data_IF_197824718239
#
_entry.id   IF_197824718239
#
_cell.length_a   1.000
_cell.length_b   1.000
_cell.length_c   1.000
_cell.angle_alpha   90.00
_cell.angle_beta   90.00
_cell.angle_gamma   90.00
#
_symmetry.space_group_name_H-M   'P 1'
#
loop_
_entity.id
_entity.type
_entity.pdbx_description
1 polymer ?
#
# COMPACT_ATOMS: atom_id res chain seq x y z
N UNK A 1 10.08 21.96 -80.59
CA UNK A 1 11.53 21.75 -79.57
C UNK A 1 10.66 20.95 -78.50
N UNK A 2 10.71 19.23 -78.75
CA UNK A 2 10.74 18.30 -77.91
C UNK A 2 11.35 18.55 -76.96
N UNK A 3 10.72 17.96 -75.64
CA UNK A 3 11.52 18.13 -74.09
C UNK A 3 10.81 16.06 -73.97
N UNK A 4 11.59 15.70 -73.90
CA UNK A 4 12.08 14.14 -73.11
C UNK A 4 11.50 14.17 -72.09
N UNK A 5 10.74 13.40 -71.30
CA UNK A 5 10.40 12.75 -69.61
C UNK A 5 10.90 11.50 -69.93
N UNK A 6 11.77 11.32 -68.83
CA UNK A 6 12.94 10.03 -69.12
C UNK A 6 11.22 9.45 -67.85
N UNK A 7 10.78 7.79 -68.72
CA UNK A 7 10.40 6.80 -67.65
C UNK A 7 11.22 6.20 -66.89
N UNK A 8 10.85 6.33 -65.37
CA UNK A 8 11.45 5.43 -64.69
C UNK A 8 10.40 4.13 -64.22
N UNK A 9 11.63 2.93 -64.32
CA UNK A 9 10.38 1.53 -64.23
C UNK A 9 10.08 1.67 -62.90
N UNK A 10 8.59 1.07 -62.50
CA UNK A 10 8.10 0.64 -61.35
C UNK A 10 8.71 -0.84 -61.24
N UNK A 11 9.23 -0.93 -60.18
CA UNK A 11 9.75 -2.53 -59.66
C UNK A 11 8.78 -3.11 -59.28
N UNK A 12 8.03 -4.05 -59.68
CA UNK A 12 7.32 -4.90 -58.91
C UNK A 12 7.77 -6.02 -58.86
N UNK A 13 7.57 -5.88 -57.66
CA UNK A 13 8.52 -6.71 -55.97
C UNK A 13 7.48 -8.11 -56.36
N UNK A 14 7.88 -9.34 -56.83
CA UNK A 14 6.92 -10.07 -57.13
C UNK A 14 7.79 -11.17 -56.24
N UNK A 15 7.86 -11.55 -54.75
CA UNK A 15 7.87 -12.45 -53.73
C UNK A 15 6.67 -13.46 -54.08
N UNK A 16 7.49 -14.91 -54.35
CA UNK A 16 6.74 -15.83 -54.60
C UNK A 16 6.59 -16.39 -53.30
N UNK A 17 6.65 -16.52 -52.19
CA UNK A 17 5.91 -17.26 -50.96
C UNK A 17 5.10 -17.39 -50.59
N UNK A 18 4.49 -18.62 -50.53
CA UNK A 18 3.17 -18.90 -50.46
C UNK A 18 2.86 -18.22 -48.75
N UNK A 19 2.59 -16.96 -48.02
CA UNK A 19 2.28 -17.60 -46.93
C UNK A 19 1.11 -18.48 -46.10
N UNK A 20 2.24 -19.17 -45.51
CA UNK A 20 0.93 -20.59 -45.10
C UNK A 20 0.33 -19.70 -44.01
N UNK A 21 -1.10 -20.27 -43.87
CA UNK A 21 -2.32 -19.46 -42.72
C UNK A 21 -1.20 -19.71 -41.38
N UNK A 22 -0.52 -18.64 -40.95
CA UNK A 22 -0.73 -18.80 -38.96
C UNK A 22 -1.63 -19.19 -38.75
N UNK A 23 -1.74 -20.78 -38.39
CA UNK A 23 -2.80 -20.89 -37.31
C UNK A 23 -3.38 -20.17 -36.60
N UNK A 24 -4.45 -19.96 -36.26
CA UNK A 24 -5.41 -19.43 -35.31
C UNK A 24 -5.07 -19.87 -34.11
N UNK A 25 -4.56 -20.67 -33.54
CA UNK A 25 -3.88 -21.18 -32.23
C UNK A 25 -2.59 -20.68 -32.34
N UNK A 26 -2.15 -19.90 -31.32
CA UNK A 26 -1.17 -19.40 -30.84
C UNK A 26 -0.87 -19.69 -29.21
N UNK A 27 0.22 -19.74 -28.95
CA UNK A 27 1.21 -20.08 -27.90
C UNK A 27 1.63 -18.74 -26.67
N UNK A 28 1.41 -18.57 -25.78
CA UNK A 28 1.75 -17.27 -24.55
C UNK A 28 2.42 -18.60 -23.64
N UNK A 29 3.55 -18.31 -22.72
CA UNK A 29 3.94 -19.07 -21.56
C UNK A 29 3.41 -20.24 -21.32
N UNK A 30 3.43 -21.28 -22.41
CA UNK A 30 3.11 -22.50 -22.34
C UNK A 30 1.63 -23.16 -22.61
N UNK A 31 0.67 -21.47 -22.45
CA UNK A 31 -0.76 -21.95 -22.96
C UNK A 31 -1.42 -21.27 -24.13
N UNK A 32 -1.50 -22.27 -24.71
CA UNK A 32 -2.55 -22.55 -26.25
C UNK A 32 -3.85 -21.09 -26.01
N UNK A 33 -3.95 -20.55 -27.20
CA UNK A 33 -4.87 -19.90 -27.11
C UNK A 33 -5.36 -19.52 -28.84
N UNK A 34 -6.73 -19.50 -29.15
CA UNK A 34 -7.54 -19.24 -30.36
C UNK A 34 -7.31 -17.27 -30.60
N UNK A 35 -6.83 -16.57 -31.31
CA UNK A 35 -6.75 -15.26 -31.47
C UNK A 35 -8.42 -14.90 -31.94
N UNK A 36 -8.89 -15.66 -32.44
CA UNK A 36 -10.64 -15.51 -33.10
C UNK A 36 -11.43 -15.94 -31.98
N UNK A 37 -11.47 -16.15 -30.52
CA UNK A 37 -12.09 -16.30 -29.68
C UNK A 37 -12.29 -14.37 -29.92
N UNK A 38 -13.80 -14.52 -29.26
CA UNK A 38 -14.52 -13.34 -29.23
C UNK A 38 -13.82 -12.26 -27.72
N UNK A 39 -12.93 -13.52 -27.09
CA UNK A 39 -12.57 -12.25 -25.95
C UNK A 39 -11.29 -11.69 -26.42
N UNK A 40 -11.11 -11.97 -27.59
CA UNK A 40 -9.52 -11.19 -28.11
C UNK A 40 -10.09 -9.84 -29.34
N UNK A 41 -11.44 -10.09 -29.35
CA UNK A 41 -11.99 -9.38 -30.54
C UNK A 41 -11.80 -7.73 -30.27
N UNK A 42 -10.89 -7.12 -31.67
CA UNK A 42 -10.50 -5.68 -31.54
C UNK A 42 -9.37 -5.26 -30.22
N UNK A 43 -9.06 -6.28 -29.57
CA UNK A 43 -7.92 -6.03 -28.86
C UNK A 43 -6.57 -5.82 -29.54
N UNK A 44 -5.24 -5.16 -28.82
CA UNK A 44 -4.32 -5.37 -29.53
C UNK A 44 -3.69 -6.64 -28.74
N UNK A 45 -2.06 -6.85 -29.57
CA UNK A 45 -1.64 -8.27 -29.20
C UNK A 45 -1.23 -7.79 -27.51
N UNK A 46 -0.68 -6.71 -27.37
CA UNK A 46 -0.42 -6.55 -25.77
C UNK A 46 -1.70 -6.80 -25.12
N UNK A 47 -2.84 -6.24 -25.04
CA UNK A 47 -3.85 -6.50 -23.91
C UNK A 47 -3.98 -7.65 -24.47
N UNK A 48 -4.01 -8.72 -25.26
CA UNK A 48 -4.23 -10.28 -25.27
C UNK A 48 -3.42 -10.67 -24.42
N UNK A 49 -2.09 -10.26 -24.66
CA UNK A 49 -1.12 -11.01 -23.57
C UNK A 49 -1.65 -10.68 -22.28
N UNK A 50 -1.52 -9.47 -22.04
CA UNK A 50 -2.04 -8.59 -20.32
C UNK A 50 -3.17 -10.07 -20.19
N UNK A 51 -4.60 -10.28 -20.94
CA UNK A 51 -5.41 -11.44 -20.31
C UNK A 51 -4.69 -12.52 -20.47
N UNK A 52 -4.25 -12.85 -21.45
CA UNK A 52 -3.74 -14.41 -20.75
C UNK A 52 -2.56 -14.50 -20.04
N UNK A 53 -1.66 -13.23 -19.96
CA UNK A 53 -1.15 -13.62 -18.44
C UNK A 53 -1.84 -13.72 -17.03
N UNK A 54 -2.73 -12.68 -16.77
CA UNK A 54 -3.60 -12.61 -16.15
C UNK A 54 -4.17 -14.44 -15.67
N UNK A 55 -4.71 -14.70 -16.55
CA UNK A 55 -5.51 -15.98 -16.55
C UNK A 55 -4.31 -16.93 -16.18
N UNK A 56 -3.30 -17.10 -16.41
CA UNK A 56 -1.86 -18.05 -15.99
C UNK A 56 -1.84 -17.74 -14.81
N UNK A 57 -1.74 -16.23 -14.07
CA UNK A 57 -1.87 -16.26 -12.96
C UNK A 57 -2.40 -16.76 -11.75
N UNK A 58 -4.19 -16.59 -11.99
CA UNK A 58 -5.16 -17.19 -11.23
C UNK A 58 -4.81 -19.26 -11.73
N UNK A 59 -4.69 -19.05 -12.95
CA UNK A 59 -4.64 -20.76 -13.06
C UNK A 59 -3.72 -21.15 -11.89
N UNK A 60 -2.48 -20.39 -11.55
CA UNK A 60 -1.05 -20.90 -10.70
C UNK A 60 -1.12 -20.82 -9.43
N UNK A 61 -2.30 -19.78 -9.00
CA UNK A 61 -1.92 -18.86 -7.87
C UNK A 61 -2.21 -20.15 -6.47
N UNK A 62 -3.03 -20.76 -6.70
CA UNK A 62 -2.89 -21.77 -5.61
C UNK A 62 -1.30 -22.82 -5.27
N UNK A 63 -0.69 -23.22 -6.60
CA UNK A 63 0.58 -23.55 -6.56
C UNK A 63 1.85 -22.43 -6.28
N UNK A 64 1.52 -21.23 -6.44
CA UNK A 64 2.21 -20.11 -5.78
C UNK A 64 2.34 -19.17 -5.13
N UNK A 65 0.84 -19.67 -4.56
CA UNK A 65 0.84 -19.57 -2.71
C UNK A 65 1.18 -20.78 -1.73
N UNK A 66 0.89 -22.00 -2.45
CA UNK A 66 1.54 -23.25 -1.67
C UNK A 66 3.15 -23.26 -1.65
N UNK A 67 3.88 -23.03 -2.52
CA UNK A 67 5.63 -22.66 -2.92
C UNK A 67 6.04 -21.24 -1.67
N UNK A 68 5.04 -20.55 -1.80
CA UNK A 68 5.54 -18.90 -1.04
C UNK A 68 5.60 -19.68 0.32
N UNK A 69 4.46 -20.28 0.79
CA UNK A 69 3.88 -21.06 1.84
C UNK A 69 5.43 -21.60 2.71
N UNK A 70 5.65 -22.35 1.62
CA UNK A 70 6.69 -23.67 2.05
C UNK A 70 8.05 -22.81 1.91
N UNK A 71 8.60 -22.04 0.92
CA UNK A 71 9.36 -21.30 1.22
C UNK A 71 9.73 -20.86 2.70
N UNK A 72 8.71 -19.84 2.83
CA UNK A 72 8.86 -19.18 4.20
C UNK A 72 9.07 -20.27 5.20
N UNK A 73 7.79 -21.22 5.25
CA UNK A 73 8.12 -22.31 6.42
C UNK A 73 9.87 -23.13 6.39
N UNK A 74 10.23 -23.03 5.57
CA UNK A 74 11.69 -23.82 5.44
C UNK A 74 12.97 -22.19 6.14
N UNK A 75 12.58 -21.31 5.46
CA UNK A 75 13.57 -19.66 5.66
C UNK A 75 13.29 -19.60 7.68
N UNK A 76 12.01 -20.01 7.87
CA UNK A 76 11.58 -19.56 9.54
C UNK A 76 12.13 -20.95 10.55
N UNK A 77 12.22 -22.03 9.74
CA UNK A 77 12.27 -23.19 10.25
C UNK A 77 14.14 -23.27 10.21
N UNK A 78 14.79 -22.77 9.24
CA UNK A 78 16.55 -22.58 9.81
C UNK A 78 16.69 -21.41 10.34
N UNK A 79 15.94 -20.26 10.17
CA UNK A 79 16.65 -18.87 11.08
C UNK A 79 16.14 -19.72 12.54
N UNK A 80 14.99 -20.49 12.96
CA UNK A 80 14.93 -21.12 14.33
C UNK A 80 15.97 -21.74 15.16
N UNK A 81 16.96 -22.64 14.02
CA UNK A 81 18.14 -23.44 13.87
C UNK A 81 19.51 -22.75 14.24
N UNK A 82 19.28 -21.21 13.20
CA UNK A 82 20.38 -20.49 13.79
C UNK A 82 20.76 -19.74 15.05
N UNK A 83 19.22 -19.17 15.47
CA UNK A 83 18.97 -18.80 16.48
C UNK A 83 19.02 -19.92 18.13
N UNK A 84 18.69 -21.09 17.87
CA UNK A 84 19.10 -22.51 19.19
C UNK A 84 20.44 -22.78 19.06
N UNK A 85 21.08 -22.42 17.67
CA UNK A 85 22.53 -23.05 17.82
C UNK A 85 23.22 -21.43 18.13
N UNK A 86 22.98 -20.51 18.36
CA UNK A 86 23.63 -19.32 19.00
C UNK A 86 24.11 -18.34 17.79
N UNK A 87 24.26 -18.97 16.69
CA UNK A 87 24.54 -18.01 15.22
C UNK A 87 24.00 -16.97 14.42
N UNK A 88 22.57 -16.61 15.36
CA UNK A 88 22.19 -15.35 15.13
C UNK A 88 21.33 -15.02 16.76
N UNK A 89 21.11 -13.41 16.86
CA UNK A 89 20.20 -13.01 18.27
C UNK A 89 18.39 -13.18 17.29
N UNK A 90 18.15 -13.66 18.71
CA UNK A 90 16.74 -13.46 18.52
C UNK A 90 16.26 -12.15 18.39
N UNK A 91 15.30 -12.18 17.17
CA UNK A 91 14.77 -10.61 16.95
C UNK A 91 14.04 -10.28 18.28
N UNK A 92 13.97 -9.07 18.34
CA UNK A 92 13.16 -8.73 19.48
C UNK A 92 11.39 -9.21 19.12
N UNK A 93 10.74 -9.27 20.36
CA UNK A 93 9.44 -9.88 20.39
C UNK A 93 8.99 -8.37 20.34
N UNK A 94 7.67 -8.38 19.88
CA UNK A 94 6.94 -6.92 19.42
C UNK A 94 6.30 -7.03 21.01
N UNK A 95 6.08 -5.81 21.89
CA UNK A 95 5.42 -6.22 23.05
C UNK A 95 4.03 -6.38 22.32
N UNK A 96 3.26 -7.31 23.35
CA UNK A 96 1.54 -7.41 23.13
C UNK A 96 0.65 -6.09 23.02
N UNK A 97 0.13 -6.02 22.39
CA UNK A 97 -0.94 -5.04 22.88
C UNK A 97 -1.50 -5.16 24.42
N UNK A 98 -1.53 -4.05 25.16
CA UNK A 98 -2.03 -3.50 26.31
C UNK A 98 -3.44 -3.51 25.91
N UNK A 99 -4.10 -3.11 27.31
CA UNK A 99 -5.17 -2.03 26.74
C UNK A 99 -5.12 -1.27 26.26
N UNK A 100 -5.89 -0.80 25.47
CA UNK A 100 -5.64 0.49 24.47
C UNK A 100 -6.30 1.54 24.71
N UNK A 101 -5.24 2.33 25.69
CA UNK A 101 -6.02 3.25 26.15
C UNK A 101 -5.99 4.59 24.58
N UNK A 102 -7.51 5.25 24.90
CA UNK A 102 -7.68 6.06 23.60
C UNK A 102 -7.13 7.80 23.92
N UNK A 103 -5.79 8.60 23.18
CA UNK A 103 -5.94 9.84 23.77
C UNK A 103 -6.67 10.90 23.00
N UNK A 104 -6.33 11.96 22.91
CA UNK A 104 -7.48 13.37 22.46
C UNK A 104 -7.16 13.65 21.26
N UNK A 105 -6.36 12.31 20.19
CA UNK A 105 -5.40 13.46 18.88
C UNK A 105 -6.47 12.62 18.04
N UNK A 106 -6.81 12.97 17.19
CA UNK A 106 -7.61 12.20 16.24
C UNK A 106 -7.17 12.14 14.85
N UNK A 107 -7.55 10.79 13.80
CA UNK A 107 -7.14 10.70 12.77
C UNK A 107 -8.23 10.24 11.93
N UNK A 108 -8.10 10.77 10.83
CA UNK A 108 -9.13 9.97 9.20
C UNK A 108 -8.35 9.55 8.15
N UNK A 109 -8.51 8.60 7.85
CA UNK A 109 -8.21 8.28 7.03
C UNK A 109 -9.66 8.55 5.52
N UNK A 110 -8.78 9.61 4.47
CA UNK A 110 -9.71 9.74 3.54
C UNK A 110 -9.69 8.86 2.70
N UNK A 111 -11.25 8.11 2.12
CA UNK A 111 -10.63 7.04 1.42
C UNK A 111 -11.56 6.95 -0.32
N UNK A 112 -11.64 9.08 -0.39
CA UNK A 112 -12.73 9.36 -1.43
C UNK A 112 -11.72 9.37 -2.80
N UNK A 113 -10.34 8.24 -3.16
CA UNK A 113 -10.20 8.11 -4.26
C UNK A 113 -9.75 6.73 -4.81
N UNK A 114 -10.76 5.76 -4.38
CA UNK A 114 -10.50 4.97 -5.36
C UNK A 114 -10.81 4.29 -6.92
N UNK A 115 -11.34 5.87 -7.40
CA UNK A 115 -11.28 6.28 -9.13
C UNK A 115 -9.57 6.36 -9.39
N UNK A 116 -9.11 6.23 -8.47
CA UNK A 116 -7.70 7.07 -9.17
C UNK A 116 -6.75 6.02 -8.66
N UNK A 117 -7.18 4.73 -8.43
CA UNK A 117 -6.19 3.34 -7.83
C UNK A 117 -6.79 2.02 -8.44
N UNK A 118 -6.06 1.63 -9.16
CA UNK A 118 -5.95 0.01 -9.64
C UNK A 118 -6.68 -1.20 -8.87
N UNK A 119 -6.95 -2.37 -9.34
CA UNK A 119 -7.09 -3.40 -8.09
C UNK A 119 -5.88 -3.47 -7.30
N UNK A 120 -4.92 -3.34 -7.53
CA UNK A 120 -3.81 -3.65 -6.80
C UNK A 120 -3.34 -2.73 -5.68
N UNK A 121 -3.65 -1.49 -6.31
CA UNK A 121 -3.38 -0.19 -5.70
C UNK A 121 -4.59 0.04 -4.51
N UNK A 122 -5.76 -0.15 -4.96
CA UNK A 122 -6.97 -0.84 -3.92
C UNK A 122 -6.72 -1.82 -2.60
N UNK A 123 -5.57 -3.18 -3.03
CA UNK A 123 -5.38 -4.39 -2.25
C UNK A 123 -4.39 -3.59 -1.21
N UNK A 124 -3.12 -3.01 -2.08
CA UNK A 124 -2.24 -2.31 -1.37
C UNK A 124 -2.53 -1.37 0.34
N UNK A 125 -4.15 -0.59 -0.73
CA UNK A 125 -4.32 0.55 0.32
C UNK A 125 -5.65 -0.10 1.87
N UNK A 126 -6.32 -1.07 1.47
CA UNK A 126 -6.58 -2.52 2.47
C UNK A 126 -5.63 -2.15 3.56
N UNK A 127 -4.45 -3.19 3.23
CA UNK A 127 -3.21 -3.43 3.85
C UNK A 127 -2.72 -2.52 4.30
N UNK A 128 -2.32 -1.52 3.68
CA UNK A 128 -2.48 -0.23 4.74
C UNK A 128 -3.21 0.40 5.90
N UNK A 129 -4.62 0.42 5.79
CA UNK A 129 -5.94 0.28 6.81
C UNK A 129 -4.97 -0.62 7.78
N UNK A 130 -5.22 -1.76 7.60
CA UNK A 130 -4.81 -2.80 8.63
C UNK A 130 -3.53 -2.65 9.13
N UNK A 131 -2.46 -2.01 8.84
CA UNK A 131 -1.09 -1.74 9.29
C UNK A 131 -1.40 -0.49 10.27
N UNK A 132 -2.03 0.37 9.96
CA UNK A 132 -2.64 1.34 10.58
C UNK A 132 -3.43 1.16 12.17
N UNK A 133 -4.53 0.51 11.62
CA UNK A 133 -5.07 0.23 13.03
C UNK A 133 -4.56 -0.97 13.66
N UNK A 134 -3.93 -1.67 13.12
CA UNK A 134 -2.70 -2.52 14.06
C UNK A 134 -1.28 -1.88 14.74
N UNK A 135 -1.07 -0.72 13.83
CA UNK A 135 -0.10 0.45 14.92
C UNK A 135 -0.84 1.16 16.05
N UNK A 136 -2.20 1.43 15.62
CA UNK A 136 -3.12 2.17 16.95
C UNK A 136 -3.08 1.02 17.93
N UNK A 137 -3.31 -0.22 18.13
CA UNK A 137 -3.64 -0.80 19.41
C UNK A 137 -2.13 -1.27 19.89
N UNK A 138 -0.92 -1.00 18.79
CA UNK A 138 0.54 -1.49 19.54
C UNK A 138 1.23 0.02 20.21
N UNK A 139 0.65 1.11 20.09
CA UNK A 139 0.85 2.56 20.76
C UNK A 139 1.18 2.06 22.38
N UNK A 140 2.86 2.98 22.56
CA UNK A 140 2.73 2.61 24.06
C UNK A 140 2.40 3.11 24.98
N UNK A 141 1.96 4.70 24.94
CA UNK A 141 1.49 5.46 25.34
C UNK A 141 -0.37 6.10 25.03
N UNK A 142 -0.64 6.20 24.16
CA UNK A 142 -1.82 6.48 23.69
C UNK A 142 -1.91 6.54 22.21
N UNK A 143 -2.98 5.33 21.91
CA UNK A 143 -3.91 5.44 20.60
C UNK A 143 -4.53 6.88 19.98
N UNK A 144 -4.83 6.86 19.22
CA UNK A 144 -5.31 7.93 18.23
C UNK A 144 -7.33 7.13 17.87
N UNK A 145 -7.52 8.07 18.07
CA UNK A 145 -8.92 8.07 17.53
C UNK A 145 -9.13 8.14 16.09
N UNK A 146 -9.88 6.94 16.04
CA UNK A 146 -9.28 6.61 14.39
C UNK A 146 -10.62 5.87 13.69
N UNK A 147 -11.10 6.96 12.14
CA UNK A 147 -11.80 7.01 11.64
C UNK A 147 -11.36 6.63 9.79
N UNK A 148 -12.31 6.35 9.59
CA UNK A 148 -12.29 6.01 8.42
C UNK A 148 -13.60 6.71 7.44
N UNK A 149 -13.24 7.66 6.36
CA UNK A 149 -14.49 8.38 5.96
C UNK A 149 -14.15 8.20 3.74
N UNK A 150 -15.24 8.29 3.43
CA UNK A 150 -15.72 8.18 2.14
C UNK A 150 -15.29 6.57 1.82
N UNK A 151 -15.82 5.58 2.60
CA UNK A 151 -15.97 4.65 2.11
C UNK A 151 -16.85 3.78 0.98
N UNK A 152 -15.80 3.96 -0.03
CA UNK A 152 -16.51 3.33 -1.54
C UNK A 152 -16.62 2.03 -1.78
N UNK A 153 -17.52 1.45 -2.38
CA UNK A 153 -18.01 0.02 -2.72
C UNK A 153 -16.43 -0.99 -3.06
N UNK A 154 -15.74 -0.19 -3.60
CA UNK A 154 -14.51 -1.14 -4.44
C UNK A 154 -13.44 -0.96 -3.58
N UNK A 155 -13.48 -0.39 -2.49
CA UNK A 155 -12.31 -0.30 -1.27
C UNK A 155 -13.23 -1.16 -0.40
N UNK A 156 -14.14 -1.45 0.01
CA UNK A 156 -15.16 -1.80 0.99
C UNK A 156 -15.04 -3.80 0.79
N UNK A 157 -15.43 -3.48 -0.47
CA UNK A 157 -15.09 -5.05 -1.20
C UNK A 157 -13.71 -5.67 -0.72
N UNK A 158 -12.38 -4.85 -0.82
CA UNK A 158 -11.43 -5.39 -0.63
C UNK A 158 -11.38 -5.87 1.16
N UNK A 159 -12.06 -4.66 1.82
CA UNK A 159 -11.86 -4.61 3.26
C UNK A 159 -12.49 -6.06 4.13
N UNK A 160 -13.64 -6.88 3.26
CA UNK A 160 -14.62 -7.41 3.17
C UNK A 160 -13.95 -8.99 2.71
N UNK A 161 -13.26 -9.24 2.13
CA UNK A 161 -12.53 -10.44 1.29
C UNK A 161 -11.90 -11.47 1.76
N UNK A 162 -11.49 -10.89 3.31
CA UNK A 162 -10.64 -12.03 4.33
C UNK A 162 -11.31 -12.17 5.33
N UNK A 163 -12.53 -12.44 5.61
CA UNK A 163 -12.96 -11.92 6.86
C UNK A 163 -13.51 -10.72 7.18
N UNK A 164 -14.30 -10.33 7.48
CA UNK A 164 -14.72 -9.08 8.22
C UNK A 164 -14.27 -8.42 9.42
N UNK A 165 -12.84 -8.51 9.62
CA UNK A 165 -12.31 -8.30 11.12
C UNK A 165 -12.01 -7.01 11.64
N UNK A 166 -12.14 -6.19 10.45
CA UNK A 166 -12.46 -4.48 10.35
C UNK A 166 -13.54 -4.20 11.42
N UNK A 167 -15.01 -5.25 11.16
CA UNK A 167 -15.69 -4.83 12.31
C UNK A 167 -16.04 -5.36 13.57
N UNK A 168 -15.05 -5.65 13.87
CA UNK A 168 -14.75 -6.00 15.31
C UNK A 168 -13.38 -4.94 15.93
N UNK A 169 -13.16 -3.94 15.30
CA UNK A 169 -12.17 -3.35 15.58
C UNK A 169 -12.56 -2.09 16.88
N UNK A 170 -12.07 -2.06 17.77
CA UNK A 170 -12.10 -1.10 18.96
C UNK A 170 -11.59 0.41 18.55
N UNK A 171 -12.90 1.06 18.70
CA UNK A 171 -12.32 3.01 18.40
C UNK A 171 -11.77 2.74 17.09
N UNK A 172 -12.88 1.98 16.46
CA UNK A 172 -12.74 2.86 14.97
C UNK A 172 -13.72 3.00 14.29
N UNK A 173 -13.93 4.08 13.60
CA UNK A 173 -15.50 4.70 12.90
C UNK A 173 -15.11 4.43 11.15
N UNK A 174 -15.97 4.06 11.23
CA UNK A 174 -16.13 3.80 9.51
C UNK A 174 -17.40 4.28 9.12
N UNK A 175 -17.52 5.51 7.88
CA UNK A 175 -18.30 6.03 7.18
C UNK A 175 -18.23 5.82 6.02
N UNK A 176 -19.75 6.12 4.89
CA UNK A 176 -19.25 6.24 3.64
C UNK A 176 -19.94 7.71 3.29
N UNK A 177 -19.83 8.67 4.24
CA UNK A 177 -20.08 10.00 4.20
C UNK A 177 -18.57 10.51 3.96
N UNK A 178 -18.56 11.97 3.22
CA UNK A 178 -17.05 12.45 3.51
C UNK A 178 -16.92 13.62 5.09
N UNK A 179 -15.67 13.40 5.25
CA UNK A 179 -15.54 14.03 6.63
C UNK A 179 -16.25 15.46 7.35
N UNK A 180 -16.05 16.03 5.91
CA UNK A 180 -16.49 17.16 6.08
C UNK A 180 -17.85 17.73 6.84
N UNK A 181 -19.20 16.56 6.78
CA UNK A 181 -20.58 16.42 7.04
C UNK A 181 -19.83 15.67 8.12
N UNK A 182 -19.48 14.81 8.48
CA UNK A 182 -18.98 14.25 10.09
C UNK A 182 -18.33 14.91 11.30
N UNK A 183 -17.45 15.47 11.11
CA UNK A 183 -16.24 16.24 11.85
C UNK A 183 -16.24 18.15 11.83
N UNK A 184 -15.93 18.59 12.87
CA UNK A 184 -16.01 19.93 12.84
C UNK A 184 -14.78 20.31 12.31
N UNK A 185 -15.13 20.97 11.32
CA UNK A 185 -14.41 21.57 10.00
C UNK A 185 -13.10 22.16 11.12
N UNK A 186 -13.14 23.00 12.39
CA UNK A 186 -12.35 24.00 12.95
C UNK A 186 -10.74 22.93 13.48
N UNK A 187 -11.45 21.52 13.48
CA UNK A 187 -10.63 21.10 14.80
C UNK A 187 -9.98 19.91 13.22
N UNK A 188 -9.99 20.16 12.21
CA UNK A 188 -9.25 19.44 10.92
C UNK A 188 -7.92 19.96 10.69
N UNK A 189 -6.97 19.55 10.28
CA UNK A 189 -6.05 19.47 9.96
C UNK A 189 -5.28 18.40 8.68
N UNK A 190 -5.58 19.10 7.17
CA UNK A 190 -5.26 17.92 6.04
C UNK A 190 -3.52 17.84 5.76
N UNK A 191 -3.19 16.54 6.12
CA UNK A 191 -1.74 16.41 6.17
C UNK A 191 -1.25 16.71 4.54
N UNK A 192 -0.58 16.98 4.19
CA UNK A 192 -0.19 17.21 2.68
C UNK A 192 1.34 17.61 2.70
N UNK A 193 2.35 16.55 1.64
CA UNK A 193 3.87 17.73 1.57
C UNK A 193 4.07 18.42 1.22
N UNK A 194 3.19 19.11 0.39
CA UNK A 194 3.02 20.29 -0.67
C UNK A 194 1.89 21.74 0.57
N UNK A 195 1.90 20.83 1.68
CA UNK A 195 1.43 22.28 2.29
C UNK A 195 2.84 23.23 2.95
N UNK A 196 2.36 24.72 2.64
CA UNK A 196 3.47 25.75 3.36
C UNK A 196 3.24 25.42 4.85
N UNK A 197 2.84 25.09 5.59
CA UNK A 197 2.38 24.94 6.83
C UNK A 197 3.58 23.61 7.43
N UNK A 198 4.17 24.00 8.59
CA UNK A 198 4.61 22.33 9.23
C UNK A 198 3.78 22.40 10.66
N UNK A 199 3.38 20.72 10.56
CA UNK A 199 3.03 20.20 12.14
C UNK A 199 3.93 20.13 12.77
N UNK A 200 4.72 21.18 14.06
CA UNK A 200 5.75 20.90 14.51
C UNK A 200 5.09 19.65 16.03
N UNK A 201 3.69 19.90 16.32
CA UNK A 201 3.48 18.90 17.50
C UNK A 201 2.08 18.65 16.54
N UNK A 202 1.69 17.51 17.28
CA UNK A 202 0.13 16.95 17.30
C UNK A 202 -0.74 17.17 18.47
N UNK A 203 -1.26 17.81 18.05
CA UNK A 203 -2.23 19.17 19.54
C UNK A 203 -3.79 18.39 19.60
N UNK A 204 -3.44 18.21 21.20
CA UNK A 204 -5.11 17.35 21.43
C UNK A 204 -6.25 18.09 21.26
N UNK A 205 -7.46 17.35 21.03
CA UNK A 205 -8.49 18.06 20.28
C UNK A 205 -8.44 18.14 18.60
N UNK A 206 -7.44 17.96 18.18
CA UNK A 206 -7.68 18.13 16.74
C UNK A 206 -7.43 16.63 15.95
N UNK A 207 -7.99 16.66 15.09
CA UNK A 207 -7.67 15.76 14.15
C UNK A 207 -7.39 15.68 12.77
N UNK A 208 -6.34 14.93 12.14
CA UNK A 208 -5.57 14.84 11.32
C UNK A 208 -5.66 13.72 9.85
N UNK A 209 -5.90 14.69 9.44
CA UNK A 209 -6.70 13.88 8.22
C UNK A 209 -5.52 13.13 6.64
N UNK A 210 -5.51 11.69 6.30
CA UNK A 210 -4.14 11.30 5.95
C UNK A 210 -5.28 11.27 4.69
N UNK A 211 -4.71 11.44 2.97
CA UNK A 211 -5.30 10.79 1.94
C UNK A 211 -5.01 9.56 2.08
N UNK A 212 -6.30 8.28 1.95
CA UNK A 212 -6.30 7.12 1.89
C UNK A 212 -5.95 6.82 0.27
N UNK A 213 -4.90 6.91 -0.87
CA UNK A 213 -4.60 6.80 -1.82
C UNK A 213 -2.97 6.09 -2.04
N UNK A 214 -2.72 5.33 -2.64
CA UNK A 214 -1.60 4.57 -2.95
C UNK A 214 -1.23 5.04 -4.38
N UNK A 215 -0.63 5.71 -4.81
CA UNK A 215 -0.64 6.65 -6.23
C UNK A 215 0.95 6.88 -6.92
N UNK A 216 1.91 6.11 -5.93
CA UNK A 216 3.35 6.24 -6.03
C UNK A 216 3.58 8.18 -6.19
N UNK A 217 2.56 9.30 -5.71
CA UNK A 217 2.47 10.81 -5.64
C UNK A 217 2.33 11.33 -7.30
N UNK A 218 1.72 10.30 -7.71
CA UNK A 218 1.00 10.60 -8.74
C UNK A 218 0.05 11.41 -8.94
N UNK A 219 -0.34 11.98 -8.14
CA UNK A 219 -1.79 12.93 -7.46
C UNK A 219 -1.05 13.93 -6.80
N UNK A 220 -1.22 15.10 -7.25
CA UNK A 220 -0.91 16.00 -5.94
C UNK A 220 -2.19 17.03 -5.42
N UNK A 221 -2.56 16.74 -3.91
CA UNK A 221 -3.90 16.92 -3.92
C UNK A 221 -4.04 18.20 -3.22
N UNK A 222 -4.79 18.98 -4.30
CA UNK A 222 -5.06 20.42 -3.92
C UNK A 222 -6.04 20.29 -2.76
N UNK A 223 -5.42 20.47 -1.54
CA UNK A 223 -6.08 21.32 -0.17
C UNK A 223 -7.03 22.47 -0.11
N UNK A 224 -7.68 22.54 -1.23
CA UNK A 224 -8.53 23.61 -1.10
C UNK A 224 -9.76 24.04 -0.60
N UNK A 225 -10.40 22.97 0.29
CA UNK A 225 -11.75 22.45 0.99
C UNK A 225 -11.56 23.86 2.20
N UNK A 226 -10.81 25.06 2.16
CA UNK A 226 -10.49 25.63 3.27
C UNK A 226 -10.80 25.38 4.88
N UNK A 227 -10.00 23.78 5.10
CA UNK A 227 -9.78 23.15 5.89
C UNK A 227 -7.93 23.84 6.35
N UNK A 228 -7.28 23.84 7.28
CA UNK A 228 -6.19 24.03 7.41
C UNK A 228 -5.62 22.40 7.23
N UNK A 229 -4.35 23.10 6.56
CA UNK A 229 -3.22 21.50 6.02
C UNK A 229 -2.12 21.92 6.88
N UNK A 230 -1.18 20.72 6.98
CA UNK A 230 0.45 20.91 7.51
C UNK A 230 1.13 19.96 6.84
N UNK A 231 2.11 20.19 6.06
CA UNK A 231 3.15 18.83 6.44
C UNK A 231 3.67 18.18 7.25
N UNK A 232 4.57 17.20 7.72
CA UNK A 232 4.68 17.07 8.40
C UNK A 232 6.45 17.62 8.53
N UNK A 233 7.19 17.46 9.44
CA UNK A 233 8.26 18.24 9.50
C UNK A 233 9.53 17.32 9.33
N UNK A 234 9.28 16.76 8.29
CA UNK A 234 10.43 15.32 7.37
C UNK A 234 12.04 16.01 7.42
N UNK A 235 11.11 17.36 6.28
CA UNK A 235 12.57 18.13 5.51
C UNK A 235 13.91 18.60 6.77
N UNK A 236 12.93 18.83 7.86
CA UNK A 236 13.73 19.53 9.15
C UNK A 236 14.95 18.76 9.55
N UNK A 237 14.87 17.19 9.57
CA UNK A 237 15.63 15.84 10.34
C UNK A 237 15.91 14.95 9.19
N UNK A 238 15.80 14.97 7.87
CA UNK A 238 15.27 13.67 7.08
C UNK A 238 15.68 14.27 5.30
N UNK A 239 17.10 14.49 4.90
CA UNK A 239 17.13 14.62 3.07
C UNK A 239 16.86 13.56 2.52
N UNK A 240 15.87 12.89 2.07
CA UNK A 240 16.01 12.19 1.47
C UNK A 240 16.36 11.98 -0.10
N UNK A 241 17.20 11.03 -0.46
CA UNK A 241 17.57 11.02 -1.87
C UNK A 241 16.57 10.78 -2.92
N UNK A 242 15.71 10.14 -2.75
CA UNK A 242 14.37 9.88 -3.48
C UNK A 242 13.00 10.68 -3.03
N UNK A 243 12.33 10.30 -3.78
CA UNK A 243 10.78 11.60 -3.66
C UNK A 243 10.20 10.90 -2.24
N UNK A 244 10.18 12.34 -1.63
CA UNK A 244 9.50 12.44 -0.45
C UNK A 244 8.12 11.93 0.07
N UNK A 245 7.92 10.85 -0.59
CA UNK A 245 6.82 10.41 -0.53
C UNK A 245 6.52 9.01 0.34
N UNK A 246 5.85 9.43 1.74
CA UNK A 246 5.63 8.43 2.54
C UNK A 246 4.20 7.78 2.14
N UNK A 247 3.83 6.37 2.31
CA UNK A 247 2.97 5.30 2.33
C UNK A 247 2.07 6.51 3.46
N UNK A 248 0.51 5.99 3.35
CA UNK A 248 -0.19 6.02 4.25
C UNK A 248 -0.23 5.38 5.30
N UNK A 249 0.51 4.26 5.95
CA UNK A 249 0.92 3.78 6.75
C UNK A 249 2.00 4.06 7.80
N UNK A 250 2.42 4.84 6.99
CA UNK A 250 4.13 5.60 7.56
C UNK A 250 3.81 7.00 7.78
N UNK A 251 2.95 7.37 7.21
CA UNK A 251 2.69 8.69 7.75
C UNK A 251 1.99 8.37 8.93
N UNK A 252 1.21 7.44 9.19
CA UNK A 252 0.18 7.13 10.46
C UNK A 252 1.08 6.55 11.46
N UNK A 253 2.07 5.46 11.74
CA UNK A 253 2.93 5.18 12.13
C UNK A 253 3.72 5.99 12.91
N UNK A 254 4.66 7.04 12.01
CA UNK A 254 4.99 8.48 12.12
C UNK A 254 4.24 8.86 13.46
N UNK A 255 3.21 9.28 13.21
CA UNK A 255 2.31 10.29 14.21
C UNK A 255 1.72 9.28 15.76
N UNK A 256 1.78 7.75 15.46
CA UNK A 256 1.91 7.30 16.21
C UNK A 256 2.85 7.21 17.72
N UNK A 257 4.09 6.77 16.89
CA UNK A 257 5.45 7.01 17.49
C UNK A 257 5.94 8.65 17.99
N UNK A 258 5.44 9.57 17.56
CA UNK A 258 5.52 10.93 17.90
C UNK A 258 4.50 11.17 18.97
N UNK A 259 3.32 10.45 19.04
CA UNK A 259 2.28 11.06 20.64
C UNK A 259 3.36 9.99 21.48
N UNK A 260 3.88 8.47 21.54
CA UNK A 260 4.57 7.88 22.40
C UNK A 260 6.13 8.82 23.10
N UNK A 261 7.18 9.28 21.65
CA UNK A 261 8.36 9.72 22.13
C UNK A 261 7.99 11.43 22.46
N UNK A 262 7.05 11.91 21.85
CA UNK A 262 7.26 13.31 21.78
C UNK A 262 8.49 14.08 21.14
N UNK A 263 9.25 13.13 19.61
CA UNK A 263 10.71 13.21 18.95
C UNK A 263 10.53 13.11 17.66
N UNK A 264 10.10 13.88 16.91
CA UNK A 264 10.30 13.78 15.51
C UNK A 264 11.62 12.83 14.85
N UNK A 265 12.49 13.33 15.40
CA UNK A 265 13.76 12.45 14.29
C UNK A 265 13.71 10.83 14.93
N UNK A 266 13.41 10.60 16.09
CA UNK A 266 13.24 9.31 16.71
C UNK A 266 11.79 8.37 15.93
N UNK A 267 10.61 9.06 15.69
CA UNK A 267 9.34 8.76 15.16
C UNK A 267 10.25 8.50 13.75
N UNK A 268 10.81 9.28 12.94
CA UNK A 268 11.25 9.40 11.60
C UNK A 268 12.42 8.17 11.71
N UNK A 269 13.27 7.78 11.87
CA UNK A 269 14.55 6.98 12.45
C UNK A 269 13.77 5.63 12.48
N UNK A 270 12.75 5.34 13.50
CA UNK A 270 12.50 4.07 13.54
C UNK A 270 11.33 3.65 13.07
N UNK A 271 10.95 4.32 11.72
CA UNK A 271 9.46 4.12 10.88
C UNK A 271 10.21 4.26 9.50
N UNK A 272 10.84 5.13 9.05
CA UNK A 272 11.61 5.50 7.33
C UNK A 272 12.54 4.28 7.75
N UNK A 273 12.44 3.35 6.75
CA UNK A 273 13.77 2.19 6.25
C UNK A 273 15.23 2.65 5.71
N UNK A 274 15.83 2.34 6.62
CA UNK A 274 17.54 2.84 5.97
C UNK A 274 17.91 3.22 4.73
N UNK A 275 17.07 2.33 4.31
CA UNK A 275 17.65 3.16 2.53
C UNK A 275 16.97 4.13 1.93
N UNK A 276 16.61 4.53 2.71
CA UNK A 276 15.75 6.12 2.52
C UNK A 276 16.44 7.10 3.27
N UNK A 277 17.00 6.94 4.27
CA UNK A 277 17.79 7.76 4.79
C UNK A 277 19.50 7.65 3.96
N UNK A 278 19.69 6.29 3.85
CA UNK A 278 21.21 6.16 3.37
C UNK A 278 21.76 7.14 2.36
N UNK A 279 21.10 7.22 1.36
CA UNK A 279 21.52 8.12 -0.02
C UNK A 279 21.86 9.31 -0.16
N UNK A 280 21.60 9.87 1.48
CA UNK A 280 21.50 11.73 1.72
C UNK A 280 23.09 11.81 2.13
N UNK A 281 23.70 12.00 1.33
CA UNK A 281 24.63 12.79 0.58
C UNK A 281 25.87 12.76 -0.22
N UNK A 282 25.85 13.47 -1.61
CA UNK A 282 26.84 14.88 -2.41
C UNK A 282 26.06 14.50 -3.31
N UNK A 283 25.95 16.06 -3.83
CA UNK A 283 25.75 16.70 -5.35
C UNK A 283 26.28 16.05 -6.45
N UNK A 284 25.45 16.04 -7.61
CA UNK A 284 25.95 15.59 -8.90
C UNK A 284 26.23 14.29 -9.56
N UNK A 285 25.03 13.51 -10.14
CA UNK A 285 25.23 13.35 -11.42
C UNK A 285 23.54 13.15 -12.19
N UNK A 286 24.06 13.33 -13.41
CA UNK A 286 22.76 13.50 -14.20
C UNK A 286 22.23 12.02 -14.42
N UNK A 287 20.62 12.37 -14.31
CA UNK A 287 19.45 11.09 -14.44
C UNK A 287 19.88 10.00 -15.86
N UNK A 288 19.42 8.64 -15.20
CA UNK A 288 18.59 7.96 -16.45
C UNK A 288 17.80 7.24 -15.69
N UNK A 289 16.52 6.91 -16.56
CA UNK A 289 15.38 6.30 -16.14
C UNK A 289 15.62 4.93 -15.31
N UNK A 290 15.49 4.89 -13.54
CA UNK A 290 15.46 4.14 -12.56
C UNK A 290 13.73 4.02 -12.10
N UNK A 291 12.44 4.26 -12.75
CA UNK A 291 11.34 4.43 -11.90
C UNK A 291 11.03 2.79 -11.70
N UNK A 292 10.96 2.42 -13.10
CA UNK A 292 11.09 0.88 -13.38
C UNK A 292 11.58 -0.36 -12.36
N UNK A 293 12.72 -0.36 -12.29
CA UNK A 293 13.20 -1.03 -10.60
C UNK A 293 12.98 -0.94 -10.08
N UNK A 294 12.50 0.52 -9.26
CA UNK A 294 12.27 0.82 -8.03
C UNK A 294 10.63 0.26 -7.72
N UNK A 295 10.41 0.46 -8.60
CA UNK A 295 8.76 -0.24 -8.99
C UNK A 295 8.07 -1.71 -8.54
N UNK A 296 9.45 -2.72 -9.28
CA UNK A 296 9.55 -3.78 -9.11
C UNK A 296 9.81 -4.05 -7.62
N UNK A 297 10.99 -3.66 -7.04
CA UNK A 297 11.12 -4.10 -5.50
C UNK A 297 10.46 -3.26 -4.75
N UNK A 298 9.62 -2.45 -4.95
CA UNK A 298 8.62 -2.08 -3.98
C UNK A 298 7.37 -3.25 -4.18
N UNK A 299 7.33 -3.75 -5.14
CA UNK A 299 6.27 -4.38 -5.44
C UNK A 299 5.96 -5.91 -5.16
N UNK A 300 7.41 -6.08 -5.07
CA UNK A 300 8.29 -7.39 -4.14
C UNK A 300 8.68 -6.91 -2.77
N UNK A 301 8.69 -5.89 -2.45
CA UNK A 301 9.14 -5.97 -0.63
C UNK A 301 7.41 -6.18 -0.30
N UNK A 302 6.52 -5.29 -0.88
CA UNK A 302 5.10 -5.19 -0.29
C UNK A 302 4.73 -7.01 -0.28
N UNK A 303 4.73 -7.69 -1.39
CA UNK A 303 4.35 -8.94 -1.63
C UNK A 303 5.18 -9.79 -0.58
N UNK A 304 6.35 -9.51 -0.30
CA UNK A 304 6.96 -10.72 0.88
C UNK A 304 6.27 -9.54 2.46
N UNK A 305 6.29 -8.42 2.23
CA UNK A 305 5.43 -8.15 3.47
C UNK A 305 4.36 -8.61 3.91
N UNK A 306 3.34 -9.47 2.60
CA UNK A 306 2.20 -9.28 2.55
C UNK A 306 2.14 -11.10 3.30
N UNK A 307 3.07 -11.60 2.38
CA UNK A 307 3.11 -13.05 2.77
C UNK A 307 3.56 -13.10 4.21
N UNK A 308 4.37 -12.21 4.97
CA UNK A 308 4.64 -12.06 6.38
C UNK A 308 3.53 -11.43 7.48
N UNK A 309 2.26 -11.20 6.69
CA UNK A 309 1.21 -10.34 7.43
C UNK A 309 0.19 -10.95 7.06
N UNK A 310 -0.11 -11.88 6.35
CA UNK A 310 -1.25 -12.85 6.20
C UNK A 310 -1.33 -13.05 7.79
N UNK A 311 0.33 -14.06 8.32
CA UNK A 311 0.31 -14.47 9.79
C UNK A 311 0.13 -13.34 11.15
N UNK A 312 0.27 -12.00 10.74
CA UNK A 312 -0.14 -11.03 11.52
C UNK A 312 -1.45 -10.47 11.60
N UNK A 313 -2.02 -10.71 10.42
CA UNK A 313 -3.48 -10.25 10.89
C UNK A 313 -4.02 -11.36 11.68
N UNK A 314 -3.85 -12.92 11.18
CA UNK A 314 -3.89 -14.02 12.65
C UNK A 314 -3.73 -13.18 13.52
N UNK A 315 -2.67 -12.77 14.29
CA UNK A 315 -2.16 -12.38 15.50
C UNK A 315 -3.06 -10.80 16.15
N UNK A 316 -3.38 -10.22 14.92
CA UNK A 316 -4.01 -9.05 15.23
C UNK A 316 -5.94 -9.40 15.73
N UNK A 317 -6.23 -10.29 15.06
CA UNK A 317 -7.55 -10.81 14.90
C UNK A 317 -7.77 -11.78 16.40
N UNK A 318 -6.72 -12.35 17.04
CA UNK A 318 -6.52 -13.41 18.22
C UNK A 318 -6.33 -12.20 19.17
N UNK A 319 -5.83 -11.32 19.41
CA UNK A 319 -5.62 -10.04 19.71
C UNK A 319 -7.07 -9.11 20.04
N UNK A 320 -7.63 -8.60 19.01
CA UNK A 320 -9.12 -8.02 18.81
C UNK A 320 -10.20 -9.06 19.58
N UNK A 321 -9.81 -10.46 19.50
CA UNK A 321 -10.74 -11.76 20.13
C UNK A 321 -10.38 -11.41 21.48
N UNK A 322 -9.56 -11.59 22.33
CA UNK A 322 -8.87 -11.59 23.62
C UNK A 322 -9.28 -10.73 24.24
N UNK A 323 -9.38 -9.04 23.78
CA UNK A 323 -9.65 -7.90 24.43
C UNK A 323 -10.85 -7.82 24.24
N UNK A 324 -11.90 -8.74 23.34
CA UNK A 324 -13.75 -8.59 23.90
C UNK A 324 -14.25 -9.68 24.72
N UNK A 325 -12.97 -10.91 24.90
CA UNK A 325 -13.46 -11.43 26.00
C UNK A 325 -13.26 -10.86 27.35
N UNK A 326 -11.98 -10.36 27.48
CA UNK A 326 -11.98 -9.84 29.17
C UNK A 326 -12.23 -9.08 29.76
N UNK A 327 -13.73 -8.08 28.98
CA UNK A 327 -15.04 -7.19 28.74
C UNK A 327 -15.95 -8.16 29.16
N UNK A 328 -16.53 -9.44 28.92
CA UNK A 328 -17.57 -9.98 29.60
C UNK A 328 -17.34 -10.45 31.05
N UNK A 329 -16.15 -11.12 31.38
CA UNK A 329 -16.09 -11.63 32.18
C UNK A 329 -15.92 -10.32 33.93
N UNK A 330 -16.14 -8.86 33.42
CA UNK A 330 -15.79 -8.50 34.59
C UNK A 330 -17.36 -7.50 34.46
N UNK A 331 -18.35 -8.12 34.01
CA UNK A 331 -19.82 -7.52 34.53
C UNK A 331 -20.85 -8.61 35.34
N UNK A 332 -20.15 -9.21 35.70
CA UNK A 332 -20.57 -10.57 36.70
C UNK A 332 -20.00 -10.35 38.13
N UNK A 333 -19.98 -9.70 38.57
CA UNK A 333 -20.32 -9.60 40.32
C UNK A 333 -21.17 -8.88 40.77
N UNK A 334 -22.87 -9.23 40.98
CA UNK A 334 -23.62 -8.51 41.56
C UNK A 334 -23.25 -8.62 43.42
N UNK A 335 -23.23 -7.41 44.01
CA UNK A 335 -23.00 -7.40 45.46
C UNK A 335 -24.44 -7.70 45.86
#
# INVERSE_FOLDING_TARGET
MSAEQTDTPVAVDSNPFPTEPKGNIRTYQGKQYDITDPKFHGLSKNAIKKILRDEIWEETKSERTKGKREKFKRKRAERRQLERDGAIEPLPKRPKAKHMTVGKVGVILDCSFSSYMNDKEISSMRQQIVRCYSANVRAEKNSMQMALTSLDEPLKKQMDAKAPSWENWKNFQVTTEPYLDKFNKEDLIYLSADSENIAHELEEGKTYIIGGIVDKNRFKATASQGIKTAQLPIGDYIRLASRKVLTVNQVFEIMVKWLDCRDWEKAFMEIIPERKLKESTFVNQHGNNQDEEEEEEEEEEEEEQEGEEDEKEDETEKIAKDITTDQTDNQEKPI
#
